data_IF_839250396988
#
_entry.id   IF_839250396988
#
_cell.length_a   1.000
_cell.length_b   1.000
_cell.length_c   1.000
_cell.angle_alpha   90.00
_cell.angle_beta   90.00
_cell.angle_gamma   90.00
#
_symmetry.space_group_name_H-M   'P 1'
#
loop_
_entity.id
_entity.type
_entity.pdbx_description
1 polymer ?
#
# COMPACT_ATOMS: atom_id res chain seq x y z
N UNK A 1 -40.44 0.27 11.89
CA UNK A 1 -40.00 1.58 11.87
C UNK A 1 -39.79 1.61 10.45
N UNK A 2 -40.04 2.30 9.69
CA UNK A 2 -40.54 2.27 8.76
C UNK A 2 -39.07 2.58 7.89
N UNK A 3 -39.08 1.74 6.59
CA UNK A 3 -38.07 1.72 5.82
C UNK A 3 -37.34 3.16 5.42
N UNK A 4 -38.08 3.87 5.16
CA UNK A 4 -37.60 5.22 4.65
C UNK A 4 -37.04 6.03 5.96
N UNK A 5 -36.70 5.63 7.10
CA UNK A 5 -36.15 6.18 7.88
C UNK A 5 -34.96 5.67 8.53
N UNK A 6 -34.67 3.66 8.03
CA UNK A 6 -33.74 3.34 8.21
C UNK A 6 -32.99 3.77 6.70
N UNK A 7 -33.32 3.85 5.68
CA UNK A 7 -32.34 4.61 4.48
C UNK A 7 -32.01 5.74 5.17
N UNK A 8 -32.61 6.83 5.62
CA UNK A 8 -32.26 8.54 5.80
C UNK A 8 -31.27 8.56 6.62
N UNK A 9 -31.46 7.64 8.08
CA UNK A 9 -30.05 7.58 8.96
C UNK A 9 -29.08 6.86 8.51
N UNK A 10 -28.98 5.65 7.27
CA UNK A 10 -27.60 5.67 6.86
C UNK A 10 -27.33 6.43 5.86
N UNK A 11 -28.09 7.26 5.48
CA UNK A 11 -27.79 8.72 4.18
C UNK A 11 -27.08 9.36 5.43
N UNK A 12 -26.98 10.33 6.33
CA UNK A 12 -26.70 11.00 7.16
C UNK A 12 -25.36 10.23 7.83
N UNK A 13 -25.68 9.03 7.92
CA UNK A 13 -24.22 8.38 8.83
C UNK A 13 -23.13 8.42 7.76
N UNK A 14 -23.67 8.52 6.21
CA UNK A 14 -22.31 8.56 5.23
C UNK A 14 -22.21 9.54 4.97
N UNK A 15 -22.60 10.79 5.08
CA UNK A 15 -22.61 12.36 4.91
C UNK A 15 -21.59 12.86 5.92
N UNK A 16 -21.36 12.13 7.60
CA UNK A 16 -21.13 12.24 8.39
C UNK A 16 -19.44 11.84 8.63
N UNK A 17 -19.38 10.64 7.99
CA UNK A 17 -18.53 10.08 8.03
C UNK A 17 -17.26 11.06 6.89
N UNK A 18 -18.08 11.28 5.82
CA UNK A 18 -17.22 12.24 4.99
C UNK A 18 -16.66 13.86 5.86
N UNK A 19 -17.59 14.55 6.93
CA UNK A 19 -16.94 15.55 6.87
C UNK A 19 -16.18 15.37 7.97
N UNK A 20 -15.75 14.25 8.41
CA UNK A 20 -15.31 14.07 9.58
C UNK A 20 -13.27 13.80 9.55
N UNK A 21 -13.22 14.06 8.20
CA UNK A 21 -11.64 14.20 7.40
C UNK A 21 -10.55 15.09 7.98
N UNK A 22 -10.37 15.88 8.20
CA UNK A 22 -10.09 17.49 8.19
C UNK A 22 -9.32 17.76 10.19
N UNK A 23 -9.18 16.30 10.22
CA UNK A 23 -7.82 16.14 11.56
C UNK A 23 -6.44 16.38 10.65
N UNK A 24 -6.13 17.30 10.63
CA UNK A 24 -4.74 17.16 10.26
C UNK A 24 -4.15 17.38 11.68
N UNK A 25 -3.38 16.16 12.00
CA UNK A 25 -2.74 16.61 13.20
C UNK A 25 -0.78 16.41 12.75
N UNK A 26 -0.40 17.36 12.61
CA UNK A 26 0.98 17.69 12.19
C UNK A 26 2.25 16.75 12.70
N UNK A 27 2.47 16.54 11.38
CA UNK A 27 3.59 15.20 11.59
C UNK A 27 4.90 15.83 12.03
N UNK A 28 5.76 15.10 12.41
CA UNK A 28 6.99 15.73 13.10
C UNK A 28 8.13 16.18 11.86
N UNK A 29 8.71 17.34 11.40
CA UNK A 29 9.17 18.01 10.32
C UNK A 29 10.43 16.39 9.97
N UNK A 30 10.62 16.40 8.58
CA UNK A 30 10.86 15.40 7.78
C UNK A 30 12.36 15.49 8.33
N UNK A 31 12.94 14.35 8.45
CA UNK A 31 14.49 14.05 8.96
C UNK A 31 15.27 13.99 7.37
N UNK A 32 16.39 14.95 7.23
CA UNK A 32 16.93 14.64 5.92
C UNK A 32 17.98 13.70 5.82
N UNK A 33 18.16 12.99 4.91
CA UNK A 33 19.06 11.79 4.55
C UNK A 33 20.68 12.41 4.56
N UNK A 34 20.81 13.37 4.03
CA UNK A 34 22.24 13.76 3.84
C UNK A 34 22.54 15.26 5.09
N UNK A 35 23.24 14.62 5.74
CA UNK A 35 23.54 16.14 6.99
C UNK A 35 23.88 17.24 6.40
N UNK A 36 24.93 17.04 5.42
CA UNK A 36 25.75 18.19 4.78
C UNK A 36 25.38 18.66 3.48
N UNK A 37 24.05 18.25 3.25
CA UNK A 37 24.31 18.54 1.35
C UNK A 37 23.49 19.93 1.25
N UNK A 38 23.12 20.61 2.35
CA UNK A 38 22.89 21.66 2.27
C UNK A 38 21.28 21.89 3.09
N UNK A 39 20.57 23.23 2.58
CA UNK A 39 19.37 23.57 3.59
C UNK A 39 18.51 22.65 3.56
N UNK A 40 17.37 22.20 4.41
CA UNK A 40 16.18 21.89 4.24
C UNK A 40 15.35 22.63 4.82
N UNK A 41 13.85 21.94 4.90
CA UNK A 41 12.49 22.93 6.31
C UNK A 41 12.72 22.38 7.38
N UNK A 42 13.63 21.67 7.82
CA UNK A 42 14.13 21.29 9.58
C UNK A 42 15.55 22.18 9.59
N UNK A 43 16.14 22.70 8.53
CA UNK A 43 17.27 22.81 8.99
C UNK A 43 18.07 23.77 8.13
N UNK A 44 18.67 25.17 7.99
CA UNK A 44 19.02 25.89 7.24
C UNK A 44 20.55 26.21 6.93
N UNK A 45 20.97 25.08 7.58
CA UNK A 45 22.53 24.61 7.87
C UNK A 45 23.09 24.39 6.33
N UNK A 46 24.31 24.48 5.68
CA UNK A 46 25.38 24.33 4.63
C UNK A 46 26.18 25.03 5.38
N UNK A 47 27.04 24.11 3.97
CA UNK A 47 29.09 24.48 4.28
C UNK A 47 28.64 25.93 3.60
N UNK A 48 29.35 26.53 4.30
CA UNK A 48 29.61 28.08 3.92
C UNK A 48 30.40 28.46 2.75
N UNK A 49 29.95 28.95 2.06
CA UNK A 49 30.13 29.26 -0.12
C UNK A 49 29.55 28.27 -0.78
N UNK A 50 28.89 27.18 -0.78
CA UNK A 50 28.04 26.15 -0.81
C UNK A 50 27.56 26.53 -2.01
N UNK A 51 27.35 26.13 -3.36
CA UNK A 51 26.72 27.33 -4.65
C UNK A 51 25.57 26.36 -4.83
N UNK A 52 24.72 24.77 -4.20
CA UNK A 52 23.82 24.32 -4.66
C UNK A 52 23.47 23.09 -3.30
N UNK A 53 22.61 22.57 -3.66
CA UNK A 53 22.46 20.81 -3.63
C UNK A 53 23.80 20.19 -3.30
N UNK A 54 24.06 19.11 -2.44
CA UNK A 54 25.36 18.28 -2.76
C UNK A 54 24.50 17.10 -3.24
N UNK A 55 25.57 16.10 -3.85
CA UNK A 55 25.20 14.32 -3.77
C UNK A 55 25.25 13.82 -2.52
N UNK A 56 24.53 12.36 -2.46
CA UNK A 56 25.31 11.42 -1.33
C UNK A 56 25.28 10.24 -2.15
N UNK A 57 26.59 9.73 -2.23
CA UNK A 57 26.72 7.84 -2.45
C UNK A 57 27.01 7.44 -0.93
N UNK A 58 26.34 6.06 -1.20
CA UNK A 58 26.15 5.27 -0.29
C UNK A 58 26.81 3.71 -0.44
N UNK A 59 28.17 3.60 0.15
CA UNK A 59 28.63 2.13 -0.34
C UNK A 59 28.35 1.26 0.47
N UNK A 60 27.50 -0.11 0.54
CA UNK A 60 27.30 -1.24 1.81
C UNK A 60 27.78 -2.41 1.16
N UNK A 61 28.58 -2.78 2.64
CA UNK A 61 29.55 -3.84 2.36
C UNK A 61 29.31 -5.00 2.66
N UNK A 62 29.80 -6.34 2.52
CA UNK A 62 29.34 -7.46 2.36
C UNK A 62 28.63 -7.79 3.99
N UNK A 63 29.43 -6.98 5.43
CA UNK A 63 28.60 -7.47 6.68
C UNK A 63 27.28 -6.63 6.87
N UNK A 64 27.17 -5.32 5.93
CA UNK A 64 25.72 -4.92 6.17
C UNK A 64 25.96 -3.27 6.50
N UNK A 65 27.44 -2.78 6.80
CA UNK A 65 27.93 -1.70 7.25
C UNK A 65 27.86 -0.80 5.83
N UNK A 66 28.47 0.69 6.17
CA UNK A 66 27.97 1.46 5.12
C UNK A 66 29.16 2.31 5.14
N UNK A 67 29.80 2.87 3.85
CA UNK A 67 30.54 4.09 3.71
C UNK A 67 29.66 5.22 2.93
N UNK A 68 29.55 6.45 3.58
CA UNK A 68 28.89 7.11 2.86
C UNK A 68 29.53 8.83 2.76
N UNK A 69 29.31 8.75 1.32
CA UNK A 69 30.58 9.79 0.45
C UNK A 69 29.21 11.28 0.04
N UNK A 70 29.67 12.13 0.81
CA UNK A 70 28.54 13.21 0.84
C UNK A 70 29.57 14.58 -0.33
N UNK A 71 29.08 14.97 -1.76
CA UNK A 71 29.75 15.89 -2.11
C UNK A 71 29.31 17.33 -2.22
N UNK A 72 29.69 18.59 -1.79
CA UNK A 72 28.88 19.63 -2.23
C UNK A 72 29.51 20.70 -2.22
N UNK A 73 28.94 20.97 -3.77
CA UNK A 73 29.92 21.78 -4.66
C UNK A 73 30.22 23.12 -3.74
N UNK A 74 30.98 23.75 -3.79
CA UNK A 74 31.32 25.21 -3.24
C UNK A 74 32.17 26.39 -4.29
N UNK A 75 31.76 27.95 -4.34
CA UNK A 75 32.63 28.40 -4.72
C UNK A 75 34.21 28.46 -4.77
N UNK A 76 34.87 29.07 -5.88
CA UNK A 76 35.94 28.69 -5.71
C UNK A 76 37.07 29.96 -4.66
N UNK A 77 36.61 30.82 -4.17
CA UNK A 77 36.91 31.52 -2.94
C UNK A 77 36.51 30.88 -1.59
N UNK A 78 35.62 29.76 -1.82
CA UNK A 78 35.87 28.93 -0.44
C UNK A 78 36.57 27.98 -0.27
N UNK A 79 36.62 27.32 -1.74
CA UNK A 79 37.50 26.12 -2.60
C UNK A 79 38.97 26.80 -1.34
N UNK A 80 39.65 27.88 -1.98
CA UNK A 80 41.11 28.29 -1.40
C UNK A 80 41.09 28.56 0.02
N UNK A 81 40.04 28.90 0.67
CA UNK A 81 40.13 28.99 2.14
C UNK A 81 40.61 27.73 2.79
N UNK A 82 40.03 26.83 2.23
CA UNK A 82 40.08 25.38 2.34
C UNK A 82 40.74 24.85 2.25
N UNK A 83 41.88 25.22 1.01
CA UNK A 83 42.81 24.21 0.54
C UNK A 83 43.91 25.09 1.54
N UNK A 84 43.77 25.94 2.06
CA UNK A 84 45.07 26.83 2.98
C UNK A 84 44.87 26.63 3.98
N UNK A 85 43.61 26.30 4.91
CA UNK A 85 43.26 25.97 6.42
C UNK A 85 42.54 25.11 6.19
N UNK A 86 42.70 23.81 6.89
CA UNK A 86 42.55 22.46 7.06
C UNK A 86 40.88 22.62 8.40
N UNK A 87 41.61 23.11 9.29
CA UNK A 87 40.32 23.96 10.63
C UNK A 87 39.31 24.75 9.88
N UNK A 88 39.81 25.90 9.19
CA UNK A 88 38.32 26.24 8.04
C UNK A 88 37.17 25.09 7.72
N UNK A 89 38.01 24.21 7.02
CA UNK A 89 37.02 22.72 6.76
C UNK A 89 36.35 21.98 7.77
N UNK A 90 37.31 21.55 8.60
CA UNK A 90 36.66 21.06 9.50
C UNK A 90 35.43 21.77 10.44
N UNK A 91 35.53 22.85 10.57
CA UNK A 91 34.61 24.20 11.22
C UNK A 91 33.25 24.62 10.51
N UNK A 92 33.52 24.51 9.35
CA UNK A 92 32.28 24.48 8.60
C UNK A 92 31.65 23.32 7.98
N UNK A 93 31.75 21.94 8.06
CA UNK A 93 31.67 20.62 8.26
C UNK A 93 30.44 20.61 9.48
N UNK A 94 31.27 20.91 10.47
CA UNK A 94 30.55 21.18 11.17
C UNK A 94 29.59 21.32 12.11
N UNK A 95 29.38 23.13 11.65
CA UNK A 95 28.31 23.68 11.46
C UNK A 95 27.29 23.86 10.46
N UNK A 96 27.83 22.58 9.30
CA UNK A 96 26.95 22.61 8.19
C UNK A 96 26.19 20.86 8.77
N UNK A 97 26.70 20.16 9.87
CA UNK A 97 25.93 19.19 10.03
C UNK A 97 24.87 19.37 10.58
N UNK A 98 23.43 18.50 10.09
CA UNK A 98 22.35 18.61 10.64
C UNK A 98 22.10 17.95 11.98
N UNK A 99 21.39 18.45 13.13
CA UNK A 99 21.45 18.54 13.72
C UNK A 99 20.40 16.84 14.47
N UNK A 100 19.21 17.11 12.77
CA UNK A 100 18.64 16.00 12.55
C UNK A 100 18.36 15.30 11.56
N UNK A 101 18.98 14.23 10.90
CA UNK A 101 19.43 13.86 9.78
C UNK A 101 19.61 12.33 10.06
N UNK A 102 19.44 11.32 9.29
CA UNK A 102 19.00 10.19 9.51
C UNK A 102 20.16 9.05 9.93
N UNK A 103 20.97 9.05 10.43
CA UNK A 103 22.25 8.94 10.59
C UNK A 103 23.00 9.60 11.99
N UNK A 104 22.45 10.46 12.44
CA UNK A 104 23.11 11.45 13.68
C UNK A 104 23.38 10.91 15.27
N UNK A 105 23.19 9.29 15.11
CA UNK A 105 23.34 8.35 16.03
C UNK A 105 24.67 7.03 16.02
N UNK A 106 24.65 7.28 14.69
CA UNK A 106 24.93 5.69 14.43
C UNK A 106 26.33 6.35 13.40
N UNK A 107 27.00 7.49 13.50
CA UNK A 107 27.47 7.60 12.83
C UNK A 107 29.11 7.52 13.33
N UNK A 108 29.85 6.97 12.66
CA UNK A 108 31.05 6.92 13.07
C UNK A 108 32.53 7.62 12.18
N UNK A 109 33.33 7.94 12.85
CA UNK A 109 34.04 9.19 11.87
C UNK A 109 33.57 9.45 10.47
N UNK A 110 33.90 10.96 11.16
CA UNK A 110 33.89 11.69 10.01
C UNK A 110 35.11 12.70 9.33
N UNK A 111 35.44 12.32 8.22
CA UNK A 111 36.33 12.87 7.94
C UNK A 111 36.15 13.81 6.11
N UNK A 112 36.43 14.88 6.34
CA UNK A 112 36.36 16.11 5.35
C UNK A 112 37.81 16.54 4.53
N UNK A 113 37.53 16.31 3.18
CA UNK A 113 38.39 16.50 2.40
C UNK A 113 37.86 17.50 1.48
N UNK A 114 39.22 18.30 0.32
CA UNK A 114 38.42 18.60 -0.53
C UNK A 114 39.38 18.66 -1.57
N UNK A 115 38.44 18.11 -2.58
CA UNK A 115 38.76 17.99 -3.97
C UNK A 115 38.44 19.16 -5.35
N UNK A 116 39.23 19.52 -5.44
CA UNK A 116 39.09 20.38 -6.62
C UNK A 116 37.77 21.80 -5.88
N UNK A 117 36.76 21.80 -6.29
CA UNK A 117 36.16 22.68 -5.72
C UNK A 117 34.66 22.46 -4.94
N UNK A 118 35.00 20.93 -5.02
CA UNK A 118 34.13 20.01 -3.72
C UNK A 118 34.28 20.00 -2.28
N UNK A 119 33.16 20.18 -1.58
CA UNK A 119 33.83 19.49 0.11
C UNK A 119 33.08 18.04 -0.12
N UNK A 120 33.95 17.00 0.37
CA UNK A 120 33.95 15.59 0.52
C UNK A 120 34.03 15.34 1.84
N UNK A 121 33.00 14.62 1.96
CA UNK A 121 32.65 14.26 3.34
C UNK A 121 32.32 12.61 3.42
N UNK A 122 32.96 12.12 4.09
CA UNK A 122 32.97 11.05 4.31
C UNK A 122 32.25 10.36 5.90
N UNK A 123 31.69 9.35 5.92
CA UNK A 123 31.39 8.94 7.44
C UNK A 123 31.30 7.45 7.06
N UNK A 124 31.02 6.77 8.60
CA UNK A 124 30.50 5.59 8.35
C UNK A 124 29.45 5.04 9.00
N UNK A 125 28.56 4.26 8.62
CA UNK A 125 26.99 4.01 9.09
C UNK A 125 27.14 2.26 9.71
N UNK A 126 26.89 2.36 10.55
CA UNK A 126 27.67 0.62 10.85
C UNK A 126 25.58 -0.28 10.46
N UNK A 127 25.57 -1.37 10.86
CA UNK A 127 24.20 -2.20 10.43
C UNK A 127 22.94 -1.32 9.66
N UNK A 128 23.48 -0.80 7.89
CA UNK A 128 22.04 -0.15 7.21
C UNK A 128 21.62 -1.47 6.46
N UNK A 129 22.07 -2.43 5.97
CA UNK A 129 21.64 -3.83 5.53
C UNK A 129 21.52 -5.04 6.31
N UNK A 130 20.24 -5.40 6.58
CA UNK A 130 20.33 -6.81 7.61
C UNK A 130 20.10 -8.05 6.95
N UNK A 131 20.32 -9.06 7.53
CA UNK A 131 19.97 -10.31 6.40
C UNK A 131 18.30 -10.85 6.21
N UNK A 132 17.91 -11.17 5.58
CA UNK A 132 16.55 -11.80 4.76
C UNK A 132 16.60 -13.10 4.50
N UNK A 133 15.44 -13.47 3.94
CA UNK A 133 14.81 -15.00 3.79
C UNK A 133 16.35 -15.77 2.53
N UNK A 134 16.97 -16.24 2.60
CA UNK A 134 18.00 -17.00 2.07
C UNK A 134 19.31 -16.32 2.02
N UNK A 135 19.57 -15.54 0.79
CA UNK A 135 20.88 -14.69 0.67
C UNK A 135 20.31 -13.24 0.27
N UNK A 136 19.17 -13.29 0.46
CA UNK A 136 18.81 -11.44 0.19
C UNK A 136 18.94 -10.58 1.53
N UNK A 137 19.30 -9.62 1.34
CA UNK A 137 20.00 -8.37 2.58
C UNK A 137 18.26 -7.45 1.86
N UNK A 138 18.45 -6.75 3.29
CA UNK A 138 17.17 -5.83 2.96
C UNK A 138 18.12 -4.64 4.03
N UNK A 139 17.70 -3.48 3.17
CA UNK A 139 18.17 -1.75 3.65
C UNK A 139 16.91 -1.75 3.65
N UNK A 140 16.52 -1.64 5.37
CA UNK A 140 15.44 -1.11 5.77
C UNK A 140 15.81 0.77 6.56
N UNK A 141 17.15 1.07 6.34
CA UNK A 141 17.95 2.21 6.89
C UNK A 141 16.84 3.79 6.35
N UNK A 142 16.32 3.36 5.31
CA UNK A 142 15.53 3.98 5.13
C UNK A 142 14.11 4.09 4.91
N UNK A 143 13.46 2.93 5.15
CA UNK A 143 12.37 2.59 5.64
C UNK A 143 11.56 3.04 6.92
N UNK A 144 10.82 3.66 7.07
CA UNK A 144 10.71 4.12 8.33
C UNK A 144 9.96 3.24 9.16
N UNK A 145 10.86 2.16 10.01
CA UNK A 145 10.23 1.32 10.58
C UNK A 145 9.42 2.32 12.31
N UNK A 146 8.07 2.15 12.44
CA UNK A 146 7.88 2.81 13.47
C UNK A 146 8.30 4.35 14.13
N UNK A 147 9.54 4.82 13.53
CA UNK A 147 8.98 6.08 14.11
C UNK A 147 8.51 6.92 12.61
N UNK A 148 8.00 8.24 13.31
CA UNK A 148 7.21 9.07 12.69
C UNK A 148 8.01 10.08 11.81
N UNK A 149 9.25 9.77 11.17
CA UNK A 149 9.85 10.76 10.30
C UNK A 149 10.17 10.13 9.15
N UNK A 150 9.05 11.42 7.85
CA UNK A 150 9.67 11.34 6.82
C UNK A 150 11.16 11.44 6.45
N UNK A 151 11.59 10.81 5.19
CA UNK A 151 13.12 11.24 4.72
C UNK A 151 12.67 12.42 3.30
N UNK A 152 13.68 13.15 3.75
CA UNK A 152 13.92 14.08 2.59
C UNK A 152 14.38 14.56 2.07
N UNK A 153 14.65 14.35 0.25
CA UNK A 153 15.34 14.45 -0.32
C UNK A 153 16.20 15.90 -0.30
N UNK A 154 17.42 16.04 0.29
CA UNK A 154 18.28 16.98 0.67
C UNK A 154 19.23 17.39 -0.37
N UNK A 155 19.16 16.46 -0.89
CA UNK A 155 20.53 15.99 -2.19
C UNK A 155 20.00 16.03 -3.41
N UNK A 156 20.66 16.48 -4.62
CA UNK A 156 20.52 16.63 -5.99
C UNK A 156 20.54 15.41 -6.45
N UNK A 157 21.05 14.46 -5.85
CA UNK A 157 20.99 13.11 -6.44
C UNK A 157 21.56 11.86 -5.02
N UNK A 158 21.00 10.86 -4.57
CA UNK A 158 21.55 10.18 -3.69
C UNK A 158 21.64 8.75 -4.65
N UNK A 159 22.37 8.10 -4.29
CA UNK A 159 22.81 6.85 -5.27
C UNK A 159 23.32 5.94 -4.01
N UNK A 160 22.76 4.68 -4.03
CA UNK A 160 22.69 3.20 -3.14
C UNK A 160 23.53 1.97 -3.67
N UNK A 161 24.71 1.94 -3.62
CA UNK A 161 25.57 0.53 -3.82
C UNK A 161 25.40 -0.02 -3.20
N UNK A 162 25.19 -1.44 -4.08
CA UNK A 162 25.21 -2.65 -2.69
C UNK A 162 26.34 -3.25 -3.61
N UNK A 163 26.99 -4.61 -2.60
CA UNK A 163 28.37 -4.83 -2.89
C UNK A 163 28.56 -5.27 -4.15
N UNK A 164 29.38 -6.06 -4.51
CA UNK A 164 29.82 -6.68 -6.05
C UNK A 164 29.72 -8.12 -6.17
N UNK A 165 29.17 -8.04 -7.13
CA UNK A 165 28.35 -9.71 -7.37
C UNK A 165 26.79 -10.11 -7.30
N UNK A 166 26.55 -8.45 -6.47
CA UNK A 166 24.86 -8.85 -6.41
C UNK A 166 23.83 -8.15 -6.89
N UNK A 167 22.42 -8.20 -7.17
CA UNK A 167 21.88 -7.14 -7.61
C UNK A 167 20.49 -6.89 -6.54
N UNK A 168 19.77 -5.72 -7.07
CA UNK A 168 18.83 -5.29 -6.78
C UNK A 168 17.72 -5.73 -6.87
N UNK A 169 17.19 -6.56 -6.33
CA UNK A 169 16.21 -7.92 -6.08
C UNK A 169 14.61 -7.86 -6.49
N UNK A 170 14.61 -6.13 -5.75
CA UNK A 170 12.89 -5.65 -5.66
C UNK A 170 12.77 -4.49 -6.82
N UNK A 171 11.70 -4.16 -6.99
CA UNK A 171 11.43 -2.57 -7.89
C UNK A 171 11.64 -1.74 -6.63
N UNK A 172 12.06 -0.72 -6.73
CA UNK A 172 12.31 -0.03 -5.52
C UNK A 172 12.07 1.43 -6.27
N UNK A 173 10.77 2.31 -5.80
CA UNK A 173 9.79 3.10 -5.92
C UNK A 173 10.81 4.48 -6.06
N UNK A 174 10.90 5.11 -7.07
CA UNK A 174 11.25 6.25 -7.90
C UNK A 174 13.22 5.90 -7.88
N UNK A 175 13.59 4.96 -7.85
CA UNK A 175 14.65 5.16 -8.24
C UNK A 175 15.19 4.54 -9.58
N UNK A 176 15.78 4.90 -10.29
CA UNK A 176 16.61 4.33 -11.43
C UNK A 176 17.63 3.35 -11.10
N UNK A 177 17.23 2.07 -11.33
CA UNK A 177 18.25 1.15 -11.00
C UNK A 177 19.03 0.35 -12.40
N UNK A 178 20.45 0.91 -11.93
CA UNK A 178 21.29 0.39 -12.86
C UNK A 178 22.70 -1.09 -12.15
N UNK A 179 22.44 -2.09 -12.55
CA UNK A 179 23.37 -3.13 -12.14
C UNK A 179 23.18 -3.53 -10.40
N UNK A 180 23.64 -3.23 -9.92
CA UNK A 180 24.52 -3.22 -7.94
C UNK A 180 23.52 -1.29 -7.01
N UNK A 181 23.33 -0.60 -8.28
CA UNK A 181 22.99 0.93 -7.42
C UNK A 181 21.58 1.47 -7.81
N UNK A 182 20.80 1.71 -6.95
CA UNK A 182 19.60 2.51 -7.24
C UNK A 182 20.19 4.04 -6.80
N UNK A 183 19.59 4.71 -7.58
CA UNK A 183 19.82 6.19 -7.63
C UNK A 183 18.03 6.80 -7.85
N UNK A 184 18.29 8.01 -6.86
CA UNK A 184 17.09 8.83 -6.87
C UNK A 184 17.59 10.67 -7.01
N UNK A 185 16.95 11.15 -7.83
CA UNK A 185 17.55 12.71 -8.07
C UNK A 185 16.06 13.50 -7.20
N UNK A 186 16.54 15.13 -6.99
CA UNK A 186 15.85 16.11 -6.90
C UNK A 186 14.73 15.79 -7.21
N UNK A 187 14.16 15.98 -8.40
CA UNK A 187 12.78 15.55 -8.82
C UNK A 187 11.59 14.39 -8.31
N UNK A 188 12.70 13.29 -7.96
CA UNK A 188 11.70 12.21 -6.94
C UNK A 188 11.84 12.56 -5.76
N UNK A 189 10.85 12.23 -5.07
CA UNK A 189 10.83 12.21 -3.61
C UNK A 189 11.08 10.59 -3.26
N UNK A 190 11.77 10.53 -1.85
CA UNK A 190 11.79 9.56 -1.41
C UNK A 190 10.08 8.93 -0.61
N UNK A 191 9.25 7.84 -1.14
CA UNK A 191 8.30 7.43 -0.51
C UNK A 191 8.72 7.27 0.96
N UNK A 192 7.09 7.64 2.02
CA UNK A 192 7.39 6.64 2.61
C UNK A 192 8.05 5.45 3.60
N UNK A 193 8.02 4.89 2.99
CA UNK A 193 8.60 3.31 2.13
C UNK A 193 9.48 2.84 1.54
N UNK A 194 10.89 3.45 1.41
CA UNK A 194 11.76 2.93 0.53
C UNK A 194 12.42 1.69 0.94
N UNK A 195 11.47 0.97 1.08
CA UNK A 195 12.56 -0.61 0.68
C UNK A 195 13.46 -1.09 -0.40
N UNK A 196 14.91 -1.36 -0.08
CA UNK A 196 15.70 -2.13 -1.20
C UNK A 196 16.43 -3.44 -0.42
N UNK A 197 16.33 -4.12 -1.27
CA UNK A 197 16.44 -5.75 -1.28
C UNK A 197 17.87 -5.61 -2.50
N UNK A 198 18.95 -6.61 -2.13
CA UNK A 198 19.52 -7.10 -3.17
C UNK A 198 20.13 -8.56 -2.26
N UNK A 199 20.59 -9.51 -2.78
CA UNK A 199 20.82 -11.04 -3.61
C UNK A 199 21.71 -11.37 -4.51
N UNK A 200 21.43 -12.90 -4.51
CA UNK A 200 21.53 -12.85 -5.90
C UNK A 200 20.25 -12.37 -6.89
N UNK A 201 20.76 -12.51 -8.28
CA UNK A 201 20.16 -11.79 -9.30
C UNK A 201 18.45 -12.82 -9.28
N UNK A 202 18.00 -12.63 -10.67
CA UNK A 202 16.56 -13.57 -11.04
C UNK A 202 15.66 -13.73 -10.13
N UNK A 203 14.75 -14.76 -11.07
CA UNK A 203 13.02 -14.73 -10.37
C UNK A 203 13.84 -15.38 -9.09
N UNK A 204 14.89 -16.03 -8.15
CA UNK A 204 14.51 -16.83 -7.03
C UNK A 204 15.03 -15.56 -6.09
N UNK A 205 15.92 -14.80 -6.43
CA UNK A 205 16.10 -13.65 -5.90
C UNK A 205 15.17 -12.54 -5.77
N UNK A 206 14.34 -12.64 -6.74
CA UNK A 206 13.29 -11.30 -6.65
C UNK A 206 12.55 -11.92 -5.64
N UNK A 207 11.85 -13.34 -5.43
CA UNK A 207 10.96 -14.09 -4.61
C UNK A 207 11.65 -13.94 -3.54
N UNK A 208 13.04 -14.49 -3.22
CA UNK A 208 13.40 -14.09 -2.01
C UNK A 208 13.53 -12.30 -1.07
N UNK A 209 13.87 -11.53 -2.20
CA UNK A 209 13.93 -10.32 -1.76
C UNK A 209 11.81 -9.85 -1.25
N UNK A 210 11.50 -10.18 -2.00
CA UNK A 210 9.90 -9.94 -1.59
C UNK A 210 9.42 -10.39 -0.62
N UNK A 211 10.04 -11.73 -0.18
CA UNK A 211 9.53 -12.34 0.70
C UNK A 211 9.93 -11.92 2.18
N UNK A 212 11.49 -11.34 2.19
CA UNK A 212 12.04 -10.55 3.16
C UNK A 212 11.23 -9.29 3.34
N UNK A 213 10.89 -8.55 2.79
CA UNK A 213 9.69 -7.12 2.61
C UNK A 213 8.79 -7.35 3.20
N UNK A 214 8.38 -8.92 3.11
CA UNK A 214 7.01 -9.43 3.82
C UNK A 214 7.18 -10.00 5.15
N UNK A 215 8.57 -10.65 5.42
CA UNK A 215 8.72 -10.87 6.84
C UNK A 215 8.94 -9.60 7.77
N UNK A 216 9.43 -8.83 7.60
CA UNK A 216 9.96 -7.10 7.91
C UNK A 216 8.68 -6.52 8.43
N UNK A 217 7.64 -6.62 7.40
CA UNK A 217 6.30 -5.99 7.34
C UNK A 217 5.45 -6.52 8.20
N UNK A 218 5.37 -7.91 7.56
CA UNK A 218 4.35 -8.90 7.96
C UNK A 218 3.43 -8.62 8.98
N UNK A 219 4.31 -8.71 10.74
CA UNK A 219 4.01 -8.60 11.54
C UNK A 219 3.23 -6.68 12.07
N UNK A 220 3.38 -6.36 11.74
CA UNK A 220 3.19 -4.47 12.06
C UNK A 220 2.02 -4.14 11.25
N UNK A 221 1.82 -4.90 9.87
CA UNK A 221 0.94 -4.90 8.98
C UNK A 221 -0.08 -5.91 9.62
N UNK A 222 -0.50 -6.96 9.80
CA UNK A 222 -1.04 -7.61 10.52
C UNK A 222 -1.81 -7.05 11.93
N UNK A 223 -0.72 -6.34 12.67
CA UNK A 223 -0.96 -5.28 13.94
C UNK A 223 -1.97 -4.60 13.54
N UNK A 224 -1.96 -3.88 12.62
CA UNK A 224 -2.69 -2.55 11.95
C UNK A 224 -3.93 -2.89 11.41
N UNK A 225 -3.46 -4.25 10.50
CA UNK A 225 -5.34 -4.80 9.87
C UNK A 225 -6.13 -5.25 11.02
N UNK A 226 -5.59 -6.12 12.33
CA UNK A 226 -6.47 -6.84 13.31
C UNK A 226 -7.17 -5.47 14.28
N UNK A 227 -6.11 -4.44 14.35
CA UNK A 227 -6.51 -3.30 15.26
C UNK A 227 -7.53 -2.34 14.77
N UNK A 228 -7.37 -2.11 12.87
CA UNK A 228 -8.15 -1.19 12.41
C UNK A 228 -9.78 -2.23 12.05
N UNK A 229 -9.22 -3.84 11.60
CA UNK A 229 -10.37 -4.36 10.50
C UNK A 229 -11.18 -5.17 11.45
N UNK A 230 -11.09 -5.16 12.95
CA UNK A 230 -11.28 -6.29 13.44
C UNK A 230 -12.88 -5.78 13.98
N UNK A 231 -13.10 -4.61 14.13
CA UNK A 231 -14.64 -4.33 13.40
C UNK A 231 -15.92 -4.01 12.84
N UNK A 232 -15.11 -3.86 11.71
CA UNK A 232 -15.70 -4.28 10.09
C UNK A 232 -15.66 -5.91 9.96
N UNK A 233 -14.37 -6.38 10.30
CA UNK A 233 -15.12 -7.94 10.49
C UNK A 233 -16.04 -8.34 11.09
N UNK A 234 -16.22 -7.92 12.32
CA UNK A 234 -17.30 -8.81 13.33
C UNK A 234 -18.64 -8.01 12.53
N UNK A 235 -18.70 -7.35 11.62
CA UNK A 235 -19.91 -6.43 11.35
C UNK A 235 -20.13 -7.26 9.73
N UNK A 236 -19.28 -7.80 9.11
CA UNK A 236 -19.26 -8.57 8.20
C UNK A 236 -20.05 -10.19 8.31
N UNK A 237 -19.05 -10.56 9.48
CA UNK A 237 -19.09 -11.80 9.76
C UNK A 237 -21.00 -11.80 10.49
N UNK A 238 -21.43 -10.97 11.49
CA UNK A 238 -22.74 -10.81 11.70
C UNK A 238 -23.98 -10.37 10.05
N UNK A 239 -23.44 -9.88 9.06
CA UNK A 239 -24.11 -10.08 8.01
C UNK A 239 -23.77 -11.21 7.64
N UNK A 240 -22.66 -12.26 7.45
CA UNK A 240 -22.76 -13.66 6.95
C UNK A 240 -23.72 -14.10 7.43
N UNK A 241 -23.76 -14.30 9.12
CA UNK A 241 -24.70 -15.04 9.68
C UNK A 241 -26.29 -14.89 9.48
N UNK A 242 -26.68 -13.29 9.21
CA UNK A 242 -28.05 -13.21 8.61
C UNK A 242 -28.52 -13.58 7.64
N UNK A 243 -27.40 -13.53 7.07
CA UNK A 243 -27.38 -14.02 5.28
C UNK A 243 -27.80 -15.22 5.34
N UNK A 244 -26.97 -16.35 6.72
CA UNK A 244 -27.25 -17.48 6.07
C UNK A 244 -28.50 -18.00 6.75
N UNK A 245 -28.99 -17.63 7.98
CA UNK A 245 -30.30 -17.97 8.70
C UNK A 245 -31.38 -17.36 8.63
N UNK A 246 -31.77 -16.17 7.77
CA UNK A 246 -32.90 -15.01 7.55
C UNK A 246 -33.34 -15.21 6.20
N UNK A 247 -34.69 -16.65 5.82
CA UNK A 247 -35.26 -16.61 5.03
C UNK A 247 -36.01 -16.15 4.56
N UNK A 248 -35.82 -14.52 5.08
CA UNK A 248 -36.76 -13.08 4.23
C UNK A 248 -36.20 -13.14 2.70
N UNK A 249 -37.15 -13.08 1.71
CA UNK A 249 -37.32 -12.80 0.21
C UNK A 249 -36.65 -14.01 -1.02
N UNK A 250 -36.55 -14.81 -0.27
CA UNK A 250 -36.21 -16.05 -1.09
C UNK A 250 -37.66 -16.08 -1.93
N UNK A 251 -38.66 -16.36 -1.31
CA UNK A 251 -39.85 -16.82 -2.34
C UNK A 251 -40.29 -15.61 -3.23
N UNK A 252 -39.55 -13.94 -3.05
CA UNK A 252 -40.43 -13.08 -3.31
C UNK A 252 -39.34 -12.95 -4.94
N UNK A 253 -38.51 -13.66 -4.91
CA UNK A 253 -37.58 -14.01 -6.43
C UNK A 253 -36.91 -14.63 -6.91
N UNK A 254 -37.28 -14.63 -8.30
CA UNK A 254 -36.76 -16.21 -8.70
C UNK A 254 -35.16 -16.33 -8.91
N UNK A 255 -34.53 -16.90 -9.72
CA UNK A 255 -32.67 -17.17 -10.29
C UNK A 255 -32.94 -16.39 -11.36
N UNK A 256 -33.80 -15.90 -11.90
CA UNK A 256 -33.85 -15.41 -13.66
C UNK A 256 -34.44 -13.51 -13.14
N UNK A 257 -35.12 -13.18 -12.02
CA UNK A 257 -34.97 -12.06 -11.57
C UNK A 257 -34.19 -11.15 -11.18
N UNK A 258 -33.18 -12.31 -9.99
CA UNK A 258 -31.84 -11.90 -9.56
C UNK A 258 -30.77 -11.86 -10.45
N UNK A 259 -31.31 -12.71 -11.23
CA UNK A 259 -29.73 -12.22 -12.39
C UNK A 259 -29.78 -11.08 -13.06
N UNK A 260 -30.77 -10.81 -13.37
CA UNK A 260 -31.34 -9.20 -14.11
C UNK A 260 -30.82 -8.23 -13.41
N UNK A 261 -31.52 -8.17 -12.37
CA UNK A 261 -30.94 -7.58 -11.01
C UNK A 261 -29.68 -6.88 -10.97
N UNK A 262 -28.61 -8.35 -10.54
CA UNK A 262 -26.93 -7.83 -10.48
C UNK A 262 -26.43 -7.86 -11.92
N UNK A 263 -26.78 -7.98 -12.98
CA UNK A 263 -26.52 -7.36 -14.27
C UNK A 263 -26.31 -5.96 -14.46
N UNK A 264 -28.25 -5.62 -14.65
CA UNK A 264 -28.27 -3.93 -14.27
C UNK A 264 -27.31 -3.46 -13.15
N UNK A 265 -27.69 -4.13 -12.44
CA UNK A 265 -26.68 -3.23 -10.67
C UNK A 265 -25.39 -2.96 -11.99
N UNK A 266 -24.14 -4.30 -11.90
CA UNK A 266 -23.13 -4.28 -12.34
C UNK A 266 -22.70 -3.89 -13.51
N UNK A 267 -23.49 -3.92 -14.53
CA UNK A 267 -23.89 -2.87 -15.80
C UNK A 267 -23.79 -0.87 -15.85
N UNK A 268 -24.48 -0.55 -14.73
CA UNK A 268 -24.88 1.02 -14.32
C UNK A 268 -23.89 1.14 -13.94
N UNK A 269 -23.61 0.91 -12.70
CA UNK A 269 -22.20 0.56 -11.60
C UNK A 269 -21.15 1.34 -12.74
N UNK A 270 -20.51 0.25 -14.01
CA UNK A 270 -19.60 0.32 -14.36
C UNK A 270 -19.82 1.30 -15.50
N UNK A 271 -20.82 1.67 -15.81
CA UNK A 271 -21.21 2.66 -17.03
C UNK A 271 -20.64 4.33 -16.41
N UNK A 272 -21.52 4.17 -15.23
CA UNK A 272 -21.66 5.37 -14.49
C UNK A 272 -20.03 5.81 -13.97
N UNK A 273 -19.74 5.22 -13.25
CA UNK A 273 -18.30 5.39 -12.66
C UNK A 273 -16.91 5.74 -13.78
N UNK A 274 -17.20 5.03 -14.73
CA UNK A 274 -16.24 5.37 -16.25
C UNK A 274 -17.08 6.91 -16.93
N UNK A 275 -18.44 7.26 -17.14
CA UNK A 275 -18.55 8.36 -17.16
C UNK A 275 -18.20 9.61 -16.64
N UNK A 276 -18.60 9.49 -15.37
CA UNK A 276 -18.38 10.35 -14.01
C UNK A 276 -16.98 10.77 -14.03
N UNK A 277 -15.97 9.39 -14.41
CA UNK A 277 -14.51 9.52 -13.92
C UNK A 277 -13.73 10.25 -14.98
N UNK A 278 -14.25 10.15 -16.56
CA UNK A 278 -14.00 10.38 -17.43
C UNK A 278 -14.31 12.14 -17.98
N UNK A 279 -15.13 12.10 -17.19
CA UNK A 279 -15.94 14.25 -17.00
C UNK A 279 -15.15 14.79 -16.13
N UNK A 280 -14.41 14.18 -14.85
CA UNK A 280 -14.26 14.51 -14.17
C UNK A 280 -12.42 14.98 -14.19
N UNK A 281 -11.66 14.03 -15.13
CA UNK A 281 -10.17 14.65 -15.13
C UNK A 281 -10.03 14.76 -16.60
N UNK A 282 -11.18 14.67 -17.55
CA UNK A 282 -11.03 15.50 -18.69
C UNK A 282 -9.94 15.12 -19.86
N UNK A 283 -9.33 13.78 -20.06
CA UNK A 283 -8.47 12.94 -20.80
C UNK A 283 -8.37 11.59 -20.43
N UNK A 284 -8.60 11.21 -19.09
CA UNK A 284 -8.03 9.74 -19.19
C UNK A 284 -9.30 9.41 -17.78
N UNK A 285 -9.61 8.33 -17.83
CA UNK A 285 -10.16 7.74 -16.36
C UNK A 285 -10.02 7.48 -15.01
N UNK A 286 -10.16 8.36 -13.96
CA UNK A 286 -9.56 7.94 -12.93
C UNK A 286 -9.15 6.51 -12.80
N UNK A 287 -8.00 6.44 -11.99
CA UNK A 287 -7.93 4.67 -11.27
C UNK A 287 -8.34 3.65 -10.70
N UNK A 288 -8.96 4.72 -10.07
CA UNK A 288 -10.34 4.18 -9.11
C UNK A 288 -11.64 3.63 -9.97
N UNK A 289 -12.37 5.03 -11.11
CA UNK A 289 -13.12 4.83 -11.62
C UNK A 289 -13.17 3.11 -12.61
N UNK A 290 -11.97 3.14 -12.93
CA UNK A 290 -11.41 1.71 -14.02
C UNK A 290 -11.60 0.61 -12.77
N UNK A 291 -11.24 0.75 -10.92
CA UNK A 291 -10.99 -0.61 -10.79
C UNK A 291 -12.96 -0.66 -10.26
N UNK A 292 -13.37 0.06 -9.79
CA UNK A 292 -15.01 0.28 -9.56
C UNK A 292 -15.92 -0.57 -10.69
N UNK A 293 -15.21 0.17 -12.25
CA UNK A 293 -16.20 -0.40 -13.20
C UNK A 293 -15.66 -1.88 -13.67
N UNK A 294 -14.36 -2.74 -13.27
CA UNK A 294 -13.98 -4.03 -13.45
C UNK A 294 -14.69 -4.50 -12.42
N UNK A 295 -15.08 -4.41 -10.98
CA UNK A 295 -15.60 -4.95 -10.35
C UNK A 295 -17.39 -5.08 -10.37
N UNK A 296 -17.83 -4.19 -10.95
CA UNK A 296 -19.11 -3.88 -11.76
C UNK A 296 -19.10 -4.72 -13.08
N UNK A 297 -18.83 -5.49 -13.72
CA UNK A 297 -18.42 -6.26 -14.49
C UNK A 297 -18.39 -7.58 -13.86
N UNK A 298 -17.32 -7.79 -13.17
CA UNK A 298 -16.85 -9.39 -12.62
C UNK A 298 -18.22 -9.60 -11.65
N UNK A 299 -19.02 -8.40 -11.40
CA UNK A 299 -19.80 -8.84 -10.28
C UNK A 299 -21.25 -9.24 -11.05
N UNK A 300 -21.49 -8.97 -12.62
CA UNK A 300 -23.03 -9.11 -13.87
C UNK A 300 -21.99 -10.61 -14.30
N UNK A 301 -21.17 -10.73 -14.55
CA UNK A 301 -20.53 -12.00 -15.34
C UNK A 301 -20.63 -13.27 -13.90
N UNK A 302 -20.58 -13.02 -12.30
CA UNK A 302 -20.98 -13.87 -11.50
C UNK A 302 -21.85 -14.04 -11.80
N UNK A 303 -23.51 -13.60 -11.64
CA UNK A 303 -24.64 -13.45 -11.70
C UNK A 303 -25.00 -14.15 -13.04
N UNK A 304 -24.65 -13.98 -13.97
CA UNK A 304 -25.15 -14.37 -15.05
C UNK A 304 -24.49 -16.24 -15.68
N UNK A 305 -23.11 -16.07 -14.91
CA UNK A 305 -22.20 -17.62 -15.06
C UNK A 305 -22.98 -18.63 -14.03
N UNK A 306 -23.43 -17.87 -12.78
CA UNK A 306 -23.39 -18.83 -11.62
C UNK A 306 -25.00 -19.04 -11.98
N UNK A 307 -25.99 -18.65 -12.91
CA UNK A 307 -27.33 -18.86 -12.89
C UNK A 307 -27.04 -20.02 -14.40
N UNK A 308 -26.12 -19.80 -15.04
CA UNK A 308 -25.66 -20.66 -16.51
C UNK A 308 -25.13 -21.79 -16.05
N UNK A 309 -24.63 -22.00 -14.57
CA UNK A 309 -23.61 -23.35 -14.85
C UNK A 309 -24.07 -23.85 -13.31
N UNK A 310 -24.26 -23.30 -12.55
CA UNK A 310 -24.63 -23.35 -10.80
C UNK A 310 -25.50 -24.60 -10.82
N UNK A 311 -26.39 -25.14 -11.37
CA UNK A 311 -27.34 -26.03 -11.40
C UNK A 311 -26.51 -27.59 -11.20
N UNK A 312 -25.43 -27.14 -11.63
CA UNK A 312 -24.39 -28.68 -11.57
C UNK A 312 -22.81 -28.41 -10.83
N UNK A 313 -23.00 -27.14 -9.85
CA UNK A 313 -21.65 -26.83 -9.61
C UNK A 313 -22.20 -27.08 -7.86
N UNK A 314 -21.45 -28.07 -6.87
CA UNK A 314 -21.30 -27.94 -5.72
C UNK A 314 -20.60 -26.55 -4.76
N UNK A 315 -20.96 -26.60 -3.99
CA UNK A 315 -20.31 -25.64 -3.43
C UNK A 315 -18.65 -25.13 -3.33
N UNK A 316 -18.02 -26.17 -3.97
CA UNK A 316 -17.04 -25.92 -4.11
C UNK A 316 -16.26 -25.00 -5.35
N UNK A 317 -17.16 -25.61 -6.36
CA UNK A 317 -17.29 -25.32 -7.70
C UNK A 317 -17.71 -23.83 -7.52
N UNK A 318 -19.17 -22.97 -6.85
CA UNK A 318 -19.51 -21.76 -6.82
C UNK A 318 -18.38 -21.34 -5.99
N UNK A 319 -17.38 -21.61 -5.04
CA UNK A 319 -16.19 -21.09 -4.50
C UNK A 319 -15.19 -20.59 -5.39
N UNK A 320 -14.84 -21.37 -6.49
CA UNK A 320 -13.90 -21.66 -7.70
C UNK A 320 -14.47 -20.22 -8.84
N UNK A 321 -15.68 -20.10 -8.79
CA UNK A 321 -16.24 -19.31 -10.19
C UNK A 321 -16.24 -18.01 -8.79
N UNK A 322 -16.51 -17.85 -8.10
CA UNK A 322 -16.77 -16.81 -6.85
C UNK A 322 -14.96 -16.11 -6.95
N UNK A 323 -14.05 -17.22 -6.58
CA UNK A 323 -12.55 -16.14 -7.01
C UNK A 323 -12.14 -16.16 -8.25
N UNK A 324 -12.55 -16.86 -9.06
CA UNK A 324 -11.98 -16.32 -10.55
C UNK A 324 -13.00 -15.30 -11.42
N UNK A 325 -13.90 -14.86 -10.77
CA UNK A 325 -14.50 -13.74 -10.92
C UNK A 325 -14.09 -12.83 -10.50
N UNK A 326 -13.56 -12.67 -9.11
CA UNK A 326 -12.91 -11.23 -8.51
C UNK A 326 -11.71 -11.31 -9.01
N UNK A 327 -10.57 -12.43 -9.05
CA UNK A 327 -9.49 -12.52 -9.45
C UNK A 327 -9.80 -12.00 -11.34
N UNK A 328 -9.90 -11.88 -12.51
CA UNK A 328 -10.66 -11.73 -13.41
C UNK A 328 -10.35 -10.21 -13.52
N UNK A 329 -11.36 -9.61 -12.64
CA UNK A 329 -11.79 -8.29 -12.74
C UNK A 329 -10.53 -7.58 -11.35
N UNK A 330 -10.09 -8.30 -10.75
CA UNK A 330 -9.12 -7.31 -10.21
C UNK A 330 -7.35 -7.73 -11.16
N UNK A 331 -7.68 -8.45 -12.04
CA UNK A 331 -6.42 -8.81 -13.00
C UNK A 331 -6.60 -7.78 -14.66
N UNK A 332 -7.86 -7.73 -14.64
CA UNK A 332 -8.13 -6.47 -15.34
C UNK A 332 -7.74 -5.12 -15.00
N UNK A 333 -8.14 -4.74 -13.58
CA UNK A 333 -7.99 -3.68 -12.85
C UNK A 333 -6.44 -3.18 -12.88
N UNK A 334 -5.45 -4.36 -12.66
CA UNK A 334 -3.98 -4.10 -12.80
C UNK A 334 -3.67 -3.88 -13.77
N UNK A 335 -4.03 -4.56 -14.84
CA UNK A 335 -3.44 -4.62 -16.42
C UNK A 335 -3.82 -3.02 -16.64
N UNK A 336 -4.59 -2.60 -16.35
CA UNK A 336 -5.10 -0.98 -16.65
C UNK A 336 -4.66 0.12 -15.69
N UNK A 337 -4.54 -0.30 -14.66
CA UNK A 337 -4.28 1.02 -13.36
C UNK A 337 -2.78 0.81 -13.04
N UNK A 338 -1.88 -0.66 -13.21
CA UNK A 338 -1.11 -0.48 -12.40
C UNK A 338 -0.86 -1.07 -10.85
N UNK A 339 0.09 -1.30 -10.54
CA UNK A 339 0.13 -1.29 -8.82
C UNK A 339 -0.03 0.03 -8.34
N UNK A 340 0.03 0.54 -7.16
CA UNK A 340 -0.52 -0.88 -5.71
C UNK A 340 -2.26 -0.66 -5.73
N UNK A 341 -2.98 -0.37 -6.74
CA UNK A 341 -4.66 0.02 -6.50
C UNK A 341 -5.46 -1.26 -6.34
N UNK A 342 -4.93 -2.52 -6.39
CA UNK A 342 -5.56 -3.72 -7.17
C UNK A 342 -6.08 -4.30 -5.13
N UNK A 343 -5.73 -4.34 -3.91
CA UNK A 343 -5.78 -4.81 -2.95
C UNK A 343 -7.33 -4.24 -2.32
N UNK A 344 -7.28 -3.24 -2.29
CA UNK A 344 -8.94 -2.89 -1.77
C UNK A 344 -9.94 -3.68 -2.86
N UNK A 345 -10.13 -3.37 -4.00
CA UNK A 345 -11.42 -3.89 -5.03
C UNK A 345 -11.22 -5.46 -4.59
N UNK A 346 -9.66 -6.19 -4.77
CA UNK A 346 -9.91 -8.14 -4.55
C UNK A 346 -10.48 -8.21 -3.31
N UNK A 347 -10.10 -7.21 -2.45
CA UNK A 347 -10.63 -7.74 -1.29
C UNK A 347 -12.49 -7.62 -0.71
N UNK A 348 -13.38 -6.53 -1.45
CA UNK A 348 -14.28 -6.41 -1.58
C UNK A 348 -14.83 -6.95 -2.58
N UNK A 349 -14.62 -7.38 -3.57
CA UNK A 349 -14.87 -8.35 -4.91
C UNK A 349 -15.04 -9.94 -4.03
N UNK A 350 -13.57 -10.15 -3.71
CA UNK A 350 -13.82 -11.55 -2.72
C UNK A 350 -15.09 -11.38 -1.35
N UNK A 351 -15.19 -10.66 -0.52
CA UNK A 351 -16.18 -10.22 0.45
C UNK A 351 -17.61 -10.53 -0.24
N UNK A 352 -17.78 -10.17 -1.38
CA UNK A 352 -19.02 -9.58 -2.17
C UNK A 352 -19.54 -11.51 -3.02
N UNK A 353 -18.46 -11.96 -3.46
CA UNK A 353 -18.49 -12.81 -4.22
C UNK A 353 -18.97 -14.33 -3.68
N UNK A 354 -18.22 -14.15 -2.48
CA UNK A 354 -18.66 -15.23 -1.07
C UNK A 354 -19.63 -15.00 -0.63
N UNK A 355 -20.77 -14.42 -0.65
CA UNK A 355 -21.93 -14.74 -0.26
C UNK A 355 -23.01 -15.29 -1.14
N UNK A 356 -22.48 -15.83 -2.46
CA UNK A 356 -23.45 -16.68 -3.14
C UNK A 356 -23.32 -18.13 -2.89
N UNK A 357 -21.83 -18.90 -2.47
CA UNK A 357 -21.80 -20.16 -1.78
C UNK A 357 -22.36 -19.93 -0.24
N UNK A 358 -21.96 -19.60 0.19
CA UNK A 358 -22.52 -18.97 1.80
C UNK A 358 -24.54 -19.45 1.47
N UNK A 359 -24.85 -18.32 0.80
CA UNK A 359 -26.59 -18.53 0.54
C UNK A 359 -26.73 -20.40 0.14
N UNK A 360 -25.76 -20.49 -0.59
CA UNK A 360 -26.01 -22.21 -1.63
C UNK A 360 -25.67 -23.44 -0.18
N UNK A 361 -24.82 -22.65 0.70
CA UNK A 361 -24.23 -23.92 1.35
C UNK A 361 -25.73 -24.00 2.80
N UNK A 362 -26.12 -22.84 3.28
CA UNK A 362 -26.89 -22.48 3.95
C UNK A 362 -28.11 -23.17 3.62
N UNK A 363 -29.02 -23.07 2.83
CA UNK A 363 -29.98 -23.67 2.18
C UNK A 363 -29.67 -25.30 2.04
N UNK A 364 -28.47 -25.68 1.93
CA UNK A 364 -28.14 -27.28 2.31
C UNK A 364 -28.29 -27.96 3.79
N UNK A 365 -28.57 -26.88 4.40
CA UNK A 365 -28.63 -27.34 6.28
C UNK A 365 -26.55 -27.47 6.39
N UNK A 366 -26.15 -26.78 6.03
CA UNK A 366 -24.75 -26.56 6.42
C UNK A 366 -24.34 -25.51 6.88
N UNK A 367 -23.85 -24.75 7.90
CA UNK A 367 -23.52 -23.44 7.96
C UNK A 367 -22.19 -23.51 7.63
N UNK A 368 -21.59 -22.45 6.57
CA UNK A 368 -20.88 -22.44 6.39
C UNK A 368 -19.34 -21.58 6.98
N UNK A 369 -19.15 -22.01 7.66
CA UNK A 369 -18.31 -20.98 8.99
C UNK A 369 -16.90 -20.60 8.38
N UNK A 370 -16.39 -21.99 7.46
CA UNK A 370 -14.76 -21.28 6.89
C UNK A 370 -15.26 -20.11 5.92
N UNK A 371 -16.44 -20.25 5.26
CA UNK A 371 -16.90 -18.93 3.88
C UNK A 371 -16.84 -17.85 4.51
N UNK A 372 -17.77 -17.71 5.86
CA UNK A 372 -18.02 -16.44 6.73
C UNK A 372 -17.25 -15.99 7.63
N UNK A 373 -15.74 -16.61 7.57
CA UNK A 373 -14.80 -16.15 8.21
C UNK A 373 -14.19 -16.26 7.69
N UNK A 374 -13.70 -16.65 6.36
CA UNK A 374 -12.73 -15.80 5.35
C UNK A 374 -13.82 -14.28 5.02
N UNK A 375 -14.77 -14.37 4.41
CA UNK A 375 -15.11 -12.96 3.91
C UNK A 375 -15.20 -11.93 5.11
N UNK A 376 -15.27 -12.54 6.33
CA UNK A 376 -15.09 -11.70 7.41
C UNK A 376 -13.69 -10.82 7.76
N UNK A 377 -12.89 -11.71 7.34
CA UNK A 377 -10.97 -11.78 7.05
C UNK A 377 -10.75 -10.49 6.32
N UNK A 378 -11.75 -10.15 5.32
CA UNK A 378 -11.35 -9.46 4.04
C UNK A 378 -10.97 -7.90 4.71
N UNK A 379 -11.93 -7.54 5.35
CA UNK A 379 -11.35 -5.53 5.86
C UNK A 379 -10.10 -5.77 6.74
N UNK A 380 -9.90 -6.73 7.43
CA UNK A 380 -8.31 -7.32 8.43
C UNK A 380 -6.75 -7.18 7.05
N UNK A 381 -7.16 -8.18 6.08
CA UNK A 381 -6.69 -7.84 4.43
C UNK A 381 -6.30 -6.43 4.12
N UNK A 382 -7.17 -6.07 4.00
CA UNK A 382 -7.54 -4.67 3.27
C UNK A 382 -6.67 -3.55 3.83
N UNK A 383 -6.69 -3.51 5.49
CA UNK A 383 -6.07 -2.86 5.93
C UNK A 383 -4.66 -3.01 5.87
N UNK A 384 -4.41 -4.08 6.50
CA UNK A 384 -2.60 -5.05 6.17
C UNK A 384 -2.09 -4.23 5.02
N UNK A 385 -2.74 -4.49 3.65
CA UNK A 385 -2.28 -3.89 2.64
C UNK A 385 -1.69 -2.80 2.09
N UNK A 386 -2.76 -1.93 3.08
CA UNK A 386 -2.51 -0.58 2.54
C UNK A 386 -2.46 0.60 3.66
N UNK A 387 -1.91 -0.25 5.05
CA UNK A 387 -1.59 0.83 6.35
C UNK A 387 -0.54 0.06 6.61
N UNK A 388 0.92 0.53 5.74
CA UNK A 388 1.83 1.08 6.19
C UNK A 388 1.90 2.08 6.46
N UNK A 389 1.27 3.06 6.15
CA UNK A 389 0.89 4.46 6.40
C UNK A 389 0.40 5.11 7.75
N UNK A 390 1.68 5.68 8.25
CA UNK A 390 1.77 5.84 9.76
C UNK A 390 0.51 7.11 10.09
N UNK A 391 -0.15 6.16 10.28
CA UNK A 391 -1.26 7.21 11.31
C UNK A 391 -1.32 7.15 13.02
N UNK A 392 -0.82 7.61 12.95
CA UNK A 392 -1.04 7.39 14.70
C UNK A 392 -1.90 7.06 15.47
N UNK A 393 -2.21 6.32 16.54
CA UNK A 393 -2.82 6.14 17.69
C UNK A 393 -3.75 5.22 17.25
N UNK A 394 -4.51 5.96 17.23
CA UNK A 394 -6.23 6.20 16.64
C UNK A 394 -6.68 5.61 15.32
N UNK A 395 -5.49 5.38 14.20
CA UNK A 395 -5.44 5.59 12.23
C UNK A 395 -6.21 4.28 12.05
N UNK A 396 -5.59 3.24 12.65
CA UNK A 396 -6.47 1.72 12.10
C UNK A 396 -7.80 1.92 12.47
N UNK A 397 -8.77 2.08 13.82
CA UNK A 397 -9.52 2.17 14.56
C UNK A 397 -10.22 3.58 13.64
N UNK A 398 -9.66 4.51 13.30
CA UNK A 398 -10.72 5.47 12.28
C UNK A 398 -10.96 4.64 10.83
N UNK A 399 -9.71 4.12 10.41
CA UNK A 399 -10.03 3.20 9.25
C UNK A 399 -10.89 2.38 8.95
N UNK A 400 -10.81 1.50 10.11
CA UNK A 400 -11.86 0.82 10.84
C UNK A 400 -14.01 1.31 10.80
N UNK A 401 -13.99 2.70 11.36
CA UNK A 401 -14.46 3.02 10.82
C UNK A 401 -15.04 3.54 9.53
N UNK A 402 -14.00 4.21 8.60
CA UNK A 402 -14.36 4.60 7.51
C UNK A 402 -14.46 3.25 6.45
N UNK A 403 -14.52 2.11 7.05
CA UNK A 403 -14.90 1.00 6.26
C UNK A 403 -15.96 0.74 6.70
N UNK A 404 -16.66 0.91 7.71
CA UNK A 404 -18.17 0.45 8.11
C UNK A 404 -19.45 0.90 6.44
N UNK A 405 -19.59 2.15 5.87
CA UNK A 405 -19.54 1.94 4.44
C UNK A 405 -19.68 0.76 3.31
N UNK A 406 -18.26 0.43 3.78
CA UNK A 406 -18.19 -0.79 3.00
C UNK A 406 -18.32 -2.10 3.19
N UNK A 407 -18.86 -2.27 4.15
CA UNK A 407 -19.40 -3.39 5.06
C UNK A 407 -20.98 -3.38 4.52
N UNK A 408 -21.39 -2.14 4.83
CA UNK A 408 -22.80 -1.91 3.89
C UNK A 408 -22.78 -2.11 2.48
N UNK A 409 -21.90 -1.54 1.87
CA UNK A 409 -21.93 -2.35 0.64
C UNK A 409 -21.45 -3.36 0.44
N UNK A 410 -21.00 -4.77 0.85
CA UNK A 410 -21.10 -5.96 0.73
C UNK A 410 -22.25 -6.35 1.35
N UNK A 411 -22.97 -5.84 2.55
CA UNK A 411 -24.18 -6.56 2.67
C UNK A 411 -24.59 -6.32 1.49
N UNK A 412 -24.92 -4.78 0.68
CA UNK A 412 -26.18 -4.60 -0.18
C UNK A 412 -25.92 -4.95 -1.58
N UNK A 413 -25.10 -5.56 -1.78
CA UNK A 413 -24.62 -5.77 -3.27
C UNK A 413 -24.49 -7.87 -2.71
N UNK A 414 -23.99 -8.25 -1.73
CA UNK A 414 -23.73 -9.82 -1.33
C UNK A 414 -25.13 -10.21 -1.15
N UNK A 415 -25.87 -9.66 -0.92
CA UNK A 415 -27.41 -9.97 -0.33
C UNK A 415 -28.29 -10.67 -1.52
N UNK A 416 -28.10 -10.50 -2.69
CA UNK A 416 -28.68 -10.65 -3.62
C UNK A 416 -28.16 -11.95 -4.69
N UNK A 417 -26.92 -12.09 -4.59
CA UNK A 417 -25.64 -12.74 -4.63
C UNK A 417 -26.41 -14.47 -3.86
N UNK A 418 -26.35 -14.23 -2.42
CA UNK A 418 -26.66 -15.14 -1.45
C UNK A 418 -28.00 -15.94 -1.39
N UNK A 419 -28.78 -14.66 -2.05
CA UNK A 419 -30.34 -15.34 -2.56
C UNK A 419 -30.37 -16.34 -3.63
N UNK A 420 -29.31 -16.04 -4.73
CA UNK A 420 -29.26 -16.67 -6.12
C UNK A 420 -28.64 -17.82 -5.44
N UNK A 421 -28.03 -18.06 -4.76
CA UNK A 421 -27.09 -19.23 -4.17
C UNK A 421 -28.52 -20.19 -3.58
N UNK A 422 -29.06 -19.85 -2.62
CA UNK A 422 -30.15 -19.93 -2.53
C UNK A 422 -30.87 -20.75 -3.05
N UNK A 423 -31.40 -19.83 -4.15
CA UNK A 423 -32.36 -20.36 -5.53
C UNK A 423 -31.68 -21.75 -6.12
N UNK A 424 -30.56 -21.34 -6.66
CA UNK A 424 -29.51 -22.78 -6.88
C UNK A 424 -30.00 -23.90 -6.10
N UNK A 425 -29.62 -23.69 -4.83
CA UNK A 425 -29.51 -25.14 -3.94
C UNK A 425 -30.87 -25.89 -4.15
N UNK A 426 -32.41 -24.82 -4.47
CA UNK A 426 -33.57 -25.19 -4.41
C UNK A 426 -33.99 -25.74 -5.66
N UNK A 427 -33.49 -25.40 -6.94
CA UNK A 427 -33.23 -25.91 -8.28
C UNK A 427 -33.06 -27.19 -8.24
N UNK A 428 -33.10 -28.20 -8.01
CA UNK A 428 -32.98 -30.00 -8.12
C UNK A 428 -34.55 -30.37 -7.76
N UNK A 429 -35.09 -30.65 -8.72
CA UNK A 429 -35.62 -31.56 -9.50
C UNK A 429 -35.61 -32.06 -10.36
#
# INVERSE_FOLDING_TARGET
MRPARLAFVLCCWFVIGILCVTAVAGAPPPEQLCGVCGPSTANEAAIAGATGHGTLDIYIDDAGDSQWEARVPVTETAAERYRTNATALEAAVDDAWARYHAADGDVRTVDSRLEDETVVVNYTVDDVASRGVGDAWLVEYFAVGTSNTRYGMVADRVTVHTPEGTEITNRVPAAEIDGTAATWTADTEFDEQTYLTYGSGGVRGTVTGYATIGLERGPTALEHGVSGGLFPAVLLGLVGVVIGRIDTGIDAFDAATLERLIVAVGAVGAGGLLVVGVAATGADPAPGAVALAALGVGYALLGSTARRFGDGLETRGLVGLSLLATVAATGGTLLFTGPPVYAFPLCFGAATALCLPIGYAAERGRFPIGLVAVAALTPVVAIASIAPVSLFGYGPAVYGVLLVPWVGSVAVFGYPLALLGRRLALGVD
#
